data_IF_060564447119
#
_entry.id   IF_060564447119
#
_cell.length_a   1.000
_cell.length_b   1.000
_cell.length_c   1.000
_cell.angle_alpha   90.00
_cell.angle_beta   90.00
_cell.angle_gamma   90.00
#
_symmetry.space_group_name_H-M   'P 1'
#
loop_
_entity.id
_entity.type
_entity.pdbx_description
1 polymer ?
#
# COMPACT_ATOMS: atom_id res chain seq x y z
N UNK A 1 -5.17 -23.84 9.50
CA UNK A 1 -3.44 -23.42 10.30
C UNK A 1 -4.18 -22.30 10.83
N UNK A 2 -4.11 -22.48 12.44
CA UNK A 2 -4.37 -21.82 13.07
C UNK A 2 -3.05 -20.91 13.54
N UNK A 3 -2.43 -20.95 13.84
CA UNK A 3 -1.27 -20.28 13.55
C UNK A 3 -0.11 -19.67 12.51
N UNK A 4 -1.04 -19.28 11.68
CA UNK A 4 -0.90 -18.93 10.07
C UNK A 4 -2.21 -17.80 9.86
N UNK A 5 -1.44 -16.02 9.42
CA UNK A 5 -2.42 -15.32 9.66
C UNK A 5 -3.29 -15.64 8.41
N UNK A 6 -4.25 -15.04 8.59
CA UNK A 6 -5.48 -15.21 7.45
C UNK A 6 -5.74 -13.96 6.71
N UNK A 7 -6.07 -13.28 5.60
CA UNK A 7 -6.64 -12.32 5.46
C UNK A 7 -7.65 -12.67 3.99
N UNK A 8 -8.57 -11.94 4.42
CA UNK A 8 -9.72 -11.71 3.65
C UNK A 8 -9.76 -10.35 2.35
N UNK A 9 -9.62 -10.46 1.18
CA UNK A 9 -9.66 -9.57 0.19
C UNK A 9 -10.98 -8.58 -0.20
N UNK A 10 -11.78 -7.84 0.05
CA UNK A 10 -13.05 -7.52 -0.27
C UNK A 10 -12.98 -6.32 -1.56
N UNK A 11 -13.98 -6.09 -2.10
CA UNK A 11 -14.53 -4.90 -2.71
C UNK A 11 -15.32 -4.37 -1.83
N UNK A 12 -13.86 -3.24 -0.89
CA UNK A 12 -15.32 -2.23 -0.14
C UNK A 12 -16.03 -1.20 -0.91
N UNK A 13 -16.42 -1.10 -2.25
CA UNK A 13 -17.00 -0.06 -2.69
C UNK A 13 -17.34 -0.70 -4.13
N UNK A 14 -18.46 -0.66 -4.48
CA UNK A 14 -19.05 -1.27 -6.14
C UNK A 14 -19.13 -0.48 -7.18
N UNK A 15 -19.24 0.54 -6.76
CA UNK A 15 -19.30 2.31 -7.78
C UNK A 15 -20.69 1.76 -8.53
N UNK A 16 -21.90 1.26 -8.15
CA UNK A 16 -23.04 1.46 -8.57
C UNK A 16 -23.48 1.43 -7.67
N UNK A 17 -25.34 2.11 -8.29
CA UNK A 17 -26.68 2.12 -7.27
C UNK A 17 -26.97 0.45 -6.46
N UNK A 18 -26.84 0.29 -5.18
CA UNK A 18 -27.81 -0.94 -5.10
C UNK A 18 -26.60 -1.99 -4.83
N UNK A 19 -24.98 -1.32 -5.19
CA UNK A 19 -23.66 -2.05 -4.41
C UNK A 19 -23.56 -1.99 -3.61
N UNK A 20 -22.20 -2.54 -2.76
CA UNK A 20 -21.72 -2.42 -1.54
C UNK A 20 -21.37 -1.01 -1.49
N UNK A 21 -21.32 -0.45 -0.88
CA UNK A 21 -20.93 1.04 -0.29
C UNK A 21 -20.02 0.55 0.94
N UNK A 22 -18.71 1.93 1.39
CA UNK A 22 -17.96 1.62 1.92
C UNK A 22 -18.30 1.30 3.56
N UNK A 23 -19.78 1.75 3.82
CA UNK A 23 -20.64 1.43 5.56
C UNK A 23 -20.48 -0.25 5.42
N UNK A 24 -21.24 -0.65 4.60
CA UNK A 24 -21.54 -2.25 4.52
C UNK A 24 -19.77 -3.11 4.42
N UNK A 25 -18.75 -2.63 3.72
CA UNK A 25 -17.45 -2.80 3.80
C UNK A 25 -16.84 -2.90 5.19
N UNK A 26 -17.45 -2.10 6.08
CA UNK A 26 -17.24 -2.64 7.91
C UNK A 26 -17.84 -3.16 8.08
N UNK A 27 -19.28 -3.78 7.87
CA UNK A 27 -19.89 -4.78 8.53
C UNK A 27 -19.12 -5.93 7.66
N UNK A 28 -19.09 -6.33 6.99
CA UNK A 28 -18.49 -7.18 6.16
C UNK A 28 -17.62 -7.65 7.12
N UNK A 29 -16.14 -6.31 7.04
CA UNK A 29 -14.88 -6.57 7.75
C UNK A 29 -15.32 -7.43 9.43
N UNK A 30 -16.05 -7.06 10.03
CA UNK A 30 -16.61 -7.13 11.25
C UNK A 30 -16.96 -8.62 11.56
N UNK A 31 -18.05 -9.38 10.36
CA UNK A 31 -17.99 -10.72 10.04
C UNK A 31 -17.15 -11.30 9.70
N UNK A 32 -15.57 -10.66 8.90
CA UNK A 32 -14.60 -11.49 8.77
C UNK A 32 -13.90 -11.85 10.14
N UNK A 33 -14.06 -10.74 10.92
CA UNK A 33 -12.89 -10.57 12.02
C UNK A 33 -13.76 -11.66 13.21
N UNK A 34 -14.64 -11.73 13.07
CA UNK A 34 -15.70 -12.74 13.81
C UNK A 34 -15.39 -14.06 13.49
N UNK A 35 -15.33 -14.75 12.26
CA UNK A 35 -14.85 -15.61 11.67
C UNK A 35 -13.76 -15.96 11.81
N UNK A 36 -12.80 -14.64 11.86
CA UNK A 36 -11.14 -15.74 12.17
C UNK A 36 -10.81 -14.64 11.43
N UNK A 37 -10.66 -13.75 11.04
CA UNK A 37 -9.71 -13.20 9.53
C UNK A 37 -8.51 -12.56 10.91
N UNK A 38 -7.43 -11.92 10.25
CA UNK A 38 -6.28 -11.28 11.25
C UNK A 38 -6.50 -10.04 10.32
N UNK A 39 -6.92 -10.06 9.21
CA UNK A 39 -6.51 -8.96 8.32
C UNK A 39 -7.50 -8.58 6.92
N UNK A 40 -7.38 -7.47 6.56
CA UNK A 40 -8.71 -7.16 5.38
C UNK A 40 -7.90 -6.74 4.57
N UNK A 41 -7.64 -7.07 3.44
CA UNK A 41 -6.98 -6.56 1.77
C UNK A 41 -8.58 -5.78 1.41
N UNK A 42 -7.94 -5.00 1.13
CA UNK A 42 -9.19 -3.70 0.98
C UNK A 42 -8.72 -2.59 -0.61
N UNK A 43 -9.50 -3.51 -1.64
CA UNK A 43 -9.65 -3.50 -2.56
C UNK A 43 -11.50 -2.38 -3.56
N UNK A 44 -11.64 -2.57 -4.48
CA UNK A 44 -13.02 -1.97 -4.98
C UNK A 44 -13.31 -2.37 -6.14
N UNK A 45 -14.56 -2.33 -6.86
CA UNK A 45 -15.00 -2.44 -8.15
C UNK A 45 -14.78 -3.58 -8.56
N UNK A 46 -14.87 -3.73 -9.64
CA UNK A 46 -14.82 -5.05 -10.33
C UNK A 46 -15.93 -6.24 -10.13
N UNK A 47 -17.15 -5.50 -9.86
CA UNK A 47 -18.37 -5.78 -9.31
C UNK A 47 -19.56 -6.11 -10.72
N UNK A 48 -19.67 -4.94 -11.53
CA UNK A 48 -20.19 -4.34 -12.24
C UNK A 48 -19.60 -3.87 -13.55
N UNK A 49 -19.92 -4.14 -14.69
CA UNK A 49 -19.30 -2.97 -16.18
C UNK A 49 -19.82 -2.11 -15.69
N UNK A 50 -20.93 -1.42 -15.19
CA UNK A 50 -21.30 0.09 -15.09
C UNK A 50 -21.13 0.79 -14.42
N UNK A 51 -19.62 0.28 -13.56
CA UNK A 51 -19.13 0.79 -11.89
C UNK A 51 -18.51 2.60 -12.65
N UNK A 52 -18.56 3.30 -12.34
CA UNK A 52 -17.64 4.45 -11.72
C UNK A 52 -16.79 4.94 -10.80
N UNK A 53 -15.09 4.34 -11.17
CA UNK A 53 -14.71 4.46 -9.91
C UNK A 53 -14.50 6.03 -10.35
N UNK A 54 -13.78 6.44 -8.86
CA UNK A 54 -12.97 7.60 -8.93
C UNK A 54 -11.81 7.45 -8.98
N UNK A 55 -10.52 7.10 -9.83
CA UNK A 55 -9.21 6.58 -9.41
C UNK A 55 -8.29 8.00 -8.90
N UNK A 56 -7.52 7.92 -8.69
CA UNK A 56 -6.36 8.47 -8.24
C UNK A 56 -5.21 8.23 -7.39
N UNK A 57 -3.99 9.00 -7.23
CA UNK A 57 -3.32 8.41 -6.26
C UNK A 57 -3.72 7.87 -5.09
N UNK A 58 -3.24 6.59 -4.26
CA UNK A 58 -3.95 5.68 -3.40
C UNK A 58 -5.10 5.98 -2.79
N UNK A 59 -5.96 5.84 -4.13
CA UNK A 59 -7.54 6.02 -3.79
C UNK A 59 -8.62 5.14 -2.84
N UNK A 60 -7.52 3.97 -2.83
CA UNK A 60 -8.74 3.08 -1.80
C UNK A 60 -7.83 2.73 -0.34
N UNK A 61 -7.15 3.75 -0.43
CA UNK A 61 -7.23 4.15 0.97
C UNK A 61 -7.73 4.12 2.20
N UNK A 62 -8.57 5.40 1.70
CA UNK A 62 -9.85 5.34 2.50
C UNK A 62 -10.79 4.74 3.14
N UNK A 63 -10.61 3.00 2.04
CA UNK A 63 -11.55 2.40 2.31
C UNK A 63 -10.84 1.42 3.35
N UNK A 64 -9.42 0.93 3.86
CA UNK A 64 -8.68 0.50 4.72
C UNK A 64 -8.52 1.07 5.83
N UNK A 65 -8.52 2.48 5.52
CA UNK A 65 -8.76 3.21 6.81
C UNK A 65 -9.64 3.62 7.40
N UNK A 66 -10.99 3.37 7.08
CA UNK A 66 -12.08 3.29 7.58
C UNK A 66 -12.49 1.77 8.00
N UNK A 67 -11.97 0.90 7.75
CA UNK A 67 -12.32 -0.45 8.07
C UNK A 67 -11.37 -0.72 9.12
N UNK A 68 -10.11 -0.58 9.25
CA UNK A 68 -9.39 -0.35 10.43
C UNK A 68 -9.93 0.37 11.67
N UNK A 69 -10.38 1.33 11.40
CA UNK A 69 -10.68 2.29 12.65
C UNK A 69 -12.16 1.68 12.90
N UNK A 70 -12.79 1.67 12.25
CA UNK A 70 -14.53 1.30 12.28
C UNK A 70 -14.83 -0.36 12.82
N UNK A 71 -13.85 -1.27 12.34
CA UNK A 71 -14.01 -2.68 12.33
C UNK A 71 -12.91 -2.97 13.74
N UNK A 72 -11.87 -2.68 13.87
CA UNK A 72 -10.89 -2.63 14.30
C UNK A 72 -10.15 -3.86 14.45
N UNK A 73 -10.16 -3.55 13.48
CA UNK A 73 -9.06 -5.42 12.42
C UNK A 73 -8.04 -4.47 11.57
N UNK A 74 -7.03 -5.36 11.64
CA UNK A 74 -5.59 -4.99 10.38
C UNK A 74 -5.99 -5.09 9.03
N UNK A 75 -5.78 -3.78 8.20
CA UNK A 75 -5.87 -3.54 6.96
C UNK A 75 -4.44 -4.05 6.04
N UNK A 76 -4.65 -4.30 5.03
CA UNK A 76 -4.07 -4.11 3.77
C UNK A 76 -4.55 -2.82 2.70
N UNK A 77 -3.96 -1.89 3.12
CA UNK A 77 -4.38 -0.22 1.36
C UNK A 77 -3.72 -1.30 0.22
N UNK A 78 -4.52 -0.99 -1.11
CA UNK A 78 -3.99 -1.26 -2.24
C UNK A 78 -4.29 -0.33 -3.12
N UNK A 79 -4.33 0.06 -4.17
CA UNK A 79 -4.61 0.84 -5.58
C UNK A 79 -3.86 2.09 -5.18
N UNK A 80 -3.38 2.27 -6.66
CA UNK A 80 -2.48 3.64 -7.25
C UNK A 80 -1.35 3.83 -5.83
N UNK A 81 -0.69 2.69 -5.30
CA UNK A 81 0.50 2.85 -3.99
C UNK A 81 1.27 2.67 -5.26
N UNK A 82 2.77 3.66 -5.05
CA UNK A 82 3.85 3.59 -6.32
C UNK A 82 5.35 3.81 -5.75
N UNK A 83 4.87 4.57 -4.77
CA UNK A 83 6.56 5.13 -3.97
C UNK A 83 6.69 4.62 -2.55
N UNK A 84 7.82 4.72 -1.83
CA UNK A 84 8.08 4.20 -0.55
C UNK A 84 7.49 5.44 0.18
N UNK A 85 6.87 6.54 -0.15
CA UNK A 85 6.09 8.12 0.56
C UNK A 85 4.99 7.29 0.63
N UNK A 86 4.10 7.14 -0.61
CA UNK A 86 2.96 6.65 0.13
C UNK A 86 2.96 5.40 1.03
N UNK A 87 3.67 4.36 0.90
CA UNK A 87 3.47 3.55 2.28
C UNK A 87 3.57 4.35 3.08
N UNK A 88 4.84 4.71 3.58
CA UNK A 88 5.04 5.67 4.71
C UNK A 88 4.05 6.62 5.53
N UNK A 89 3.60 7.28 4.49
CA UNK A 89 2.27 8.28 4.47
C UNK A 89 1.24 7.46 4.83
N UNK A 90 0.76 6.26 4.43
CA UNK A 90 -0.70 5.09 5.00
C UNK A 90 -0.13 4.73 6.36
N UNK A 91 0.86 4.39 6.51
CA UNK A 91 1.54 3.15 7.65
C UNK A 91 1.38 4.18 9.04
N UNK A 92 2.01 5.63 8.63
CA UNK A 92 2.47 6.58 9.99
C UNK A 92 1.20 7.21 10.10
N UNK A 93 0.05 7.22 9.21
CA UNK A 93 -1.25 7.93 9.27
C UNK A 93 -1.99 6.85 10.08
N UNK A 94 -1.43 6.00 10.84
CA UNK A 94 -2.63 5.01 11.08
C UNK A 94 -3.66 3.85 10.16
N UNK A 95 -3.71 4.51 8.93
CA UNK A 95 -4.09 4.25 7.85
C UNK A 95 -4.48 2.81 7.64
N UNK A 96 -3.48 2.07 7.17
CA UNK A 96 -3.46 0.25 7.15
C UNK A 96 -2.41 0.05 8.61
N UNK A 97 -2.26 -1.54 8.27
CA UNK A 97 -1.46 -2.11 8.70
C UNK A 97 -0.14 -2.64 7.94
N UNK A 98 -0.30 -3.02 6.64
CA UNK A 98 0.19 -3.36 5.29
C UNK A 98 -0.50 -2.43 4.30
N UNK A 99 0.78 -2.24 3.59
CA UNK A 99 0.61 -1.94 2.00
C UNK A 99 1.05 -2.78 0.33
N UNK A 100 -0.04 -3.03 -0.14
CA UNK A 100 0.48 -4.10 -1.17
C UNK A 100 0.38 -3.50 -2.58
N UNK A 101 1.83 -3.60 -3.47
CA UNK A 101 2.15 -2.71 -3.85
C UNK A 101 2.30 -4.08 -5.46
N UNK A 102 1.31 -3.54 -6.92
CA UNK A 102 1.82 -4.68 -7.67
C UNK A 102 2.59 -3.62 -9.24
N UNK A 103 1.49 -2.96 -9.72
CA UNK A 103 2.26 -2.76 -11.06
C UNK A 103 3.46 -2.10 -10.77
N UNK A 104 4.04 -1.40 -9.67
CA UNK A 104 5.52 -0.86 -9.37
C UNK A 104 6.38 -2.39 -9.18
N UNK A 105 5.87 -3.33 -8.79
CA UNK A 105 6.73 -4.39 -8.64
C UNK A 105 6.94 -5.11 -10.07
N UNK A 106 6.06 -5.04 -11.31
CA UNK A 106 5.86 -5.50 -12.47
C UNK A 106 6.78 -4.56 -13.20
N UNK A 107 6.66 -3.87 -13.21
CA UNK A 107 7.69 -2.58 -14.02
C UNK A 107 9.14 -2.83 -13.64
N UNK A 108 9.53 -2.96 -11.73
CA UNK A 108 10.55 -2.84 -11.80
C UNK A 108 10.72 -4.37 -10.28
N UNK A 109 10.95 -5.60 -10.78
CA UNK A 109 11.03 -6.26 -9.37
C UNK A 109 11.97 -6.24 -8.77
N UNK A 110 12.76 -5.09 -8.58
CA UNK A 110 13.79 -4.71 -7.35
C UNK A 110 12.77 -3.17 -6.59
N UNK A 111 11.69 -2.85 -7.01
CA UNK A 111 11.31 -1.74 -6.44
C UNK A 111 11.16 -1.46 -5.18
N UNK A 112 11.30 -2.65 -4.03
CA UNK A 112 11.90 -2.62 -2.64
C UNK A 112 12.78 -1.86 -2.43
N UNK A 113 13.62 -2.66 -3.47
CA UNK A 113 15.22 -2.21 -2.67
C UNK A 113 15.25 -0.52 -3.55
N UNK A 114 15.15 -0.70 -4.50
CA UNK A 114 15.21 0.69 -5.21
C UNK A 114 14.46 1.87 -3.93
N UNK A 115 13.39 1.57 -3.63
CA UNK A 115 12.60 2.74 -2.93
C UNK A 115 13.14 2.89 -1.87
N UNK A 116 13.38 1.91 -0.72
CA UNK A 116 14.39 1.62 0.27
C UNK A 116 15.42 2.33 0.31
N UNK A 117 16.13 2.24 -1.12
CA UNK A 117 17.93 3.24 -1.00
C UNK A 117 17.45 4.81 -1.49
N UNK A 118 16.29 5.06 -2.23
CA UNK A 118 15.79 6.39 -2.58
C UNK A 118 14.98 7.17 -1.26
N UNK A 119 14.65 6.28 -0.07
CA UNK A 119 14.38 7.12 1.14
C UNK A 119 15.47 6.99 1.65
N UNK A 120 16.46 6.48 1.65
CA UNK A 120 17.83 6.55 2.68
C UNK A 120 17.83 5.06 3.68
N UNK A 121 16.89 4.23 3.33
CA UNK A 121 16.77 3.03 4.66
C UNK A 121 17.79 1.74 4.03
N UNK A 122 18.76 2.08 4.70
CA UNK A 122 19.99 1.11 4.56
C UNK A 122 19.84 -0.37 4.73
N UNK A 123 18.71 -0.39 6.15
CA UNK A 123 18.99 -1.72 6.97
C UNK A 123 18.45 -2.68 6.04
N UNK A 124 17.94 -3.18 5.25
CA UNK A 124 17.11 -3.90 4.28
C UNK A 124 18.30 -5.01 3.52
N UNK A 125 18.57 -6.00 4.16
CA UNK A 125 19.62 -6.82 3.38
C UNK A 125 19.40 -7.49 2.26
N UNK A 126 20.35 -7.02 1.17
CA UNK A 126 20.16 -7.96 -0.35
C UNK A 126 20.46 -9.06 -0.73
N UNK A 127 19.87 -9.50 -1.25
CA UNK A 127 20.26 -11.06 -1.63
C UNK A 127 22.41 -10.78 -2.26
N UNK A 128 22.60 -12.25 -1.53
CA UNK A 128 24.59 -11.79 -1.82
C UNK A 128 24.72 -11.54 -3.01
N UNK A 129 24.40 -11.90 -3.83
CA UNK A 129 24.76 -11.69 -5.47
C UNK A 129 24.46 -10.39 -5.86
N UNK A 130 23.32 -9.49 -5.25
CA UNK A 130 23.75 -7.91 -5.58
C UNK A 130 24.31 -6.98 -4.77
N UNK A 131 25.14 -7.12 -3.59
CA UNK A 131 25.78 -6.27 -2.52
C UNK A 131 26.33 -5.30 -3.46
N UNK A 132 26.90 -5.91 -4.74
CA UNK A 132 28.03 -4.74 -4.98
C UNK A 132 26.83 -3.45 -5.82
N UNK A 133 25.99 -3.95 -6.04
CA UNK A 133 25.27 -2.56 -6.92
C UNK A 133 24.06 -1.88 -5.28
N UNK A 134 24.61 -2.77 -4.16
CA UNK A 134 24.03 -1.71 -3.20
C UNK A 134 24.50 -0.63 -3.00
N UNK A 135 25.62 -0.35 -2.88
CA UNK A 135 26.44 0.75 -2.50
C UNK A 135 26.12 1.94 -3.35
N UNK A 136 26.36 1.38 -5.00
CA UNK A 136 26.51 2.56 -5.38
C UNK A 136 24.77 3.17 -5.94
N UNK A 137 23.64 1.96 -5.67
CA UNK A 137 22.38 2.57 -5.85
C UNK A 137 22.41 3.83 -4.61
N UNK A 138 22.73 3.49 -3.07
CA UNK A 138 22.50 4.31 -2.19
C UNK A 138 23.10 5.23 -2.38
N UNK A 139 24.65 5.27 -2.74
CA UNK A 139 25.50 6.55 -2.92
C UNK A 139 24.97 7.63 -3.99
N UNK A 140 24.17 6.89 -5.24
CA UNK A 140 23.80 7.67 -6.35
C UNK A 140 21.84 8.50 -5.57
N UNK A 141 21.08 7.99 -4.67
CA UNK A 141 20.50 8.41 -4.72
C UNK A 141 20.71 9.29 -3.07
N UNK A 142 21.36 9.29 -2.10
CA UNK A 142 22.14 10.28 -1.69
C UNK A 142 22.44 11.46 -2.06
N UNK A 143 23.43 11.51 -3.39
CA UNK A 143 23.60 12.94 -4.18
C UNK A 143 22.50 13.56 -4.65
N UNK A 144 21.76 12.78 -5.59
CA UNK A 144 20.40 13.20 -5.72
C UNK A 144 19.90 14.08 -5.15
N UNK A 145 19.56 13.43 -3.67
CA UNK A 145 18.75 14.14 -2.66
C UNK A 145 19.43 15.39 -2.45
N UNK A 146 21.04 15.30 -1.59
CA UNK A 146 21.65 16.97 -1.65
C UNK A 146 21.99 17.34 -2.48
N UNK A 147 21.61 17.27 -4.02
CA UNK A 147 21.35 18.21 -4.72
C UNK A 147 20.38 18.61 -5.15
N UNK A 148 18.86 17.76 -5.19
CA UNK A 148 17.50 18.68 -5.04
C UNK A 148 17.32 19.93 -3.51
N UNK A 149 18.19 19.14 -2.62
CA UNK A 149 18.08 20.37 -1.51
C UNK A 149 18.84 21.19 -1.54
N UNK A 150 19.89 21.40 -2.43
CA UNK A 150 20.99 22.53 -2.38
C UNK A 150 20.11 24.16 -2.90
N UNK A 151 20.78 25.43 -1.87
CA UNK A 151 20.41 26.61 -2.46
C UNK A 151 20.40 26.45 -3.64
N UNK A 152 19.48 26.76 -5.14
CA UNK A 152 20.33 26.81 -6.38
C UNK A 152 19.18 26.25 -7.57
N UNK A 153 18.72 25.08 -7.14
CA UNK A 153 18.20 23.71 -7.99
C UNK A 153 16.82 24.13 -8.21
N UNK A 154 16.06 25.50 -7.95
CA UNK A 154 14.84 25.94 -8.82
C UNK A 154 15.46 27.39 -9.53
N UNK A 155 15.91 27.20 -10.46
CA UNK A 155 15.76 28.66 -10.98
C UNK A 155 15.23 28.15 -12.63
#
# INVERSE_FOLDING_TARGET
PQHLPMSVRISAHDWVEGGITPADAVEIARAFKAAGADLIDCSSGQVSAHQKPTYGRMYQTPFADRIRNEADIATIAVGAISEADHVNSIIAAGRADLCAVARPHLANPSWTLTEAAKIGFTAIEWPRQYRSAKQQMENNFLRERAAAMAPGAAR
#
